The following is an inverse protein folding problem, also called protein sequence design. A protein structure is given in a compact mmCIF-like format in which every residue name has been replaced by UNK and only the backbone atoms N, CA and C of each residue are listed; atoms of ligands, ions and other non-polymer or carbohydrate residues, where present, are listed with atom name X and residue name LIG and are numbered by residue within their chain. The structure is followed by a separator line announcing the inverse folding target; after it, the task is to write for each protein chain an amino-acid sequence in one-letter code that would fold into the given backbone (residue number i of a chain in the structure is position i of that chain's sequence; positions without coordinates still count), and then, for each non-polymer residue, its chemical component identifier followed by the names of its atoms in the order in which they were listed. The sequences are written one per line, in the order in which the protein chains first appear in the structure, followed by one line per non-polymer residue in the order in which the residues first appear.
data_IF_547520808122
#
_entry.id   IF_547520808122
#
_cell.length_a   1.000
_cell.length_b   1.000
_cell.length_c   1.000
_cell.angle_alpha   90.00
_cell.angle_beta   90.00
_cell.angle_gamma   90.00
#
_symmetry.space_group_name_H-M   'P 1'
#
loop_
_entity.id
_entity.type
_entity.pdbx_description
1 polymer ?
#
# COMPACT_ATOMS: atom_id res chain seq x y z
N UNK A 1 15.32 18.68 -5.98
CA UNK A 1 13.98 18.68 -6.41
C UNK A 1 14.24 17.23 -7.75
N UNK A 2 14.55 16.89 -8.49
CA UNK A 2 14.96 15.96 -9.42
C UNK A 2 14.34 14.46 -8.96
N UNK A 3 14.61 14.34 -8.04
CA UNK A 3 14.28 12.97 -6.96
C UNK A 3 12.56 13.00 -6.88
N UNK A 4 12.06 14.03 -5.84
CA UNK A 4 10.72 14.46 -6.17
C UNK A 4 9.92 14.19 -7.88
N UNK A 5 10.59 15.15 -8.44
CA UNK A 5 9.78 15.05 -10.04
C UNK A 5 9.76 14.06 -10.91
N UNK A 6 10.79 13.03 -10.63
CA UNK A 6 10.85 11.52 -11.24
C UNK A 6 10.15 10.56 -10.69
N UNK A 7 9.09 11.04 -9.91
CA UNK A 7 8.07 10.18 -8.67
C UNK A 7 7.18 9.87 -9.68
N UNK A 8 6.25 8.43 -9.91
CA UNK A 8 5.30 8.07 -10.34
C UNK A 8 4.01 7.87 -10.02
N UNK A 9 2.94 8.26 -10.08
CA UNK A 9 1.90 8.23 -9.27
C UNK A 9 1.25 6.65 -8.73
N UNK A 10 1.56 5.90 -9.94
CA UNK A 10 1.50 4.77 -9.34
C UNK A 10 2.81 3.81 -10.11
N UNK A 11 3.28 2.63 -10.12
CA UNK A 11 3.89 1.79 -10.43
C UNK A 11 3.67 0.40 -10.55
N UNK A 12 3.45 -0.26 -12.13
CA UNK A 12 3.03 -1.92 -12.20
C UNK A 12 3.98 -2.45 -12.55
N UNK A 13 4.01 -3.94 -11.89
CA UNK A 13 4.75 -5.16 -12.12
C UNK A 13 3.89 -6.24 -11.97
N UNK A 14 3.12 -6.79 -12.99
CA UNK A 14 2.14 -7.59 -13.05
C UNK A 14 2.47 -9.15 -12.01
N UNK A 15 1.54 -9.36 -10.94
CA UNK A 15 -0.05 -8.67 -11.12
C UNK A 15 -0.15 -7.52 -10.11
N UNK A 16 1.19 -6.98 -9.65
CA UNK A 16 1.09 -6.00 -8.23
C UNK A 16 0.99 -4.25 -9.29
N UNK A 17 0.57 -3.74 -8.31
CA UNK A 17 -0.12 -2.42 -8.78
C UNK A 17 0.32 -1.88 -7.43
N UNK A 18 1.28 -0.87 -7.36
CA UNK A 18 2.36 -0.06 -6.25
C UNK A 18 1.48 1.38 -6.42
N UNK A 19 0.59 2.11 -5.59
CA UNK A 19 0.22 3.34 -5.30
C UNK A 19 0.32 3.65 -4.39
N UNK A 20 0.24 4.75 -4.01
CA UNK A 20 0.14 6.04 -2.56
C UNK A 20 -1.16 5.52 -1.76
N UNK A 21 -2.55 5.55 -2.31
CA UNK A 21 -3.59 5.78 -1.49
C UNK A 21 -4.56 4.47 -2.21
N UNK A 22 -5.07 4.17 -3.31
CA UNK A 22 -5.42 3.50 -3.88
C UNK A 22 -5.88 3.45 -5.43
N UNK A 23 -6.88 3.08 -5.72
CA UNK A 23 -7.25 2.52 -7.22
C UNK A 23 -8.83 3.00 -7.02
N UNK A 24 -9.51 3.00 -8.21
CA UNK A 24 -10.99 3.23 -8.61
C UNK A 24 -10.84 2.17 -9.02
N UNK A 25 -12.25 1.41 -8.85
CA UNK A 25 -13.44 -0.21 -9.23
C UNK A 25 -13.15 0.03 -10.90
N UNK A 26 -12.23 -0.82 -11.83
CA UNK A 26 -12.69 -1.14 -12.96
C UNK A 26 -12.34 0.62 -14.13
N UNK A 27 -11.51 1.02 -13.49
CA UNK A 27 -11.02 2.36 -14.09
C UNK A 27 -9.63 1.94 -14.87
N UNK A 28 -9.32 3.06 -16.25
CA UNK A 28 -8.17 2.37 -16.88
C UNK A 28 -6.83 3.22 -15.59
N UNK A 29 -5.60 2.27 -15.60
CA UNK A 29 -4.51 3.39 -14.40
C UNK A 29 -4.19 4.47 -15.09
N UNK A 30 -4.62 5.12 -16.80
CA UNK A 30 -4.26 6.46 -16.68
C UNK A 30 -4.96 7.07 -17.06
N UNK A 31 -6.07 6.43 -16.29
CA UNK A 31 -7.22 7.59 -16.33
C UNK A 31 -7.89 7.74 -14.53
N UNK A 32 -7.30 6.78 -13.40
CA UNK A 32 -7.35 7.15 -12.37
C UNK A 32 -6.95 8.43 -11.79
N UNK A 33 -8.43 9.24 -11.04
CA UNK A 33 -8.57 10.56 -10.44
C UNK A 33 -7.34 10.39 -9.26
N UNK A 34 -6.59 12.02 -9.18
CA UNK A 34 -5.62 12.36 -8.52
C UNK A 34 -5.65 12.18 -6.98
N UNK A 35 -7.11 12.03 -6.44
CA UNK A 35 -7.78 11.87 -5.10
C UNK A 35 -7.50 10.57 -4.93
N UNK A 36 -7.75 9.81 -5.80
CA UNK A 36 -7.88 8.19 -4.95
C UNK A 36 -6.70 7.83 -5.56
N UNK A 37 -5.51 8.59 -6.71
CA UNK A 37 -3.94 7.72 -6.13
C UNK A 37 -3.02 8.19 -5.23
N UNK A 38 -3.64 9.71 -4.20
CA UNK A 38 -2.69 10.37 -3.32
C UNK A 38 -3.52 10.62 -1.75
N UNK A 39 -4.77 10.72 -2.08
CA UNK A 39 -5.68 11.54 -0.55
C UNK A 39 -6.86 10.48 -0.58
N UNK A 40 -7.59 9.63 -1.09
CA UNK A 40 -8.81 9.00 -0.34
C UNK A 40 -7.92 7.93 0.66
N UNK A 41 -8.77 7.59 1.41
CA UNK A 41 -8.45 6.88 2.39
C UNK A 41 -9.43 5.62 2.47
N UNK A 42 -8.89 4.19 2.29
CA UNK A 42 -9.29 3.13 2.13
C UNK A 42 -9.44 2.11 3.11
N UNK A 43 -10.68 2.47 3.98
CA UNK A 43 -10.92 1.44 5.21
C UNK A 43 -11.52 -0.08 4.59
N UNK A 44 -11.82 -0.18 3.77
CA UNK A 44 -12.62 -1.48 3.47
C UNK A 44 -12.42 -1.38 1.60
N UNK A 45 -11.11 -1.44 0.45
CA UNK A 45 -11.61 -1.28 -0.93
C UNK A 45 -11.96 -2.37 -1.11
N UNK A 46 -12.19 -1.75 -2.45
CA UNK A 46 -13.22 -2.67 -3.91
C UNK A 46 -12.00 -3.14 -4.61
N UNK A 47 -12.43 -4.32 -5.53
CA UNK A 47 -11.13 -4.51 -5.79
C UNK A 47 -10.95 -4.11 -7.26
N UNK A 48 -9.79 -3.08 -7.47
CA UNK A 48 -9.35 -2.60 -8.99
C UNK A 48 -9.38 -3.31 -10.07
N UNK A 49 -9.25 -4.23 -10.41
CA UNK A 49 -9.81 -5.68 -11.23
C UNK A 49 -9.50 -6.94 -10.77
N UNK A 50 -9.68 -7.98 -11.82
CA UNK A 50 -9.79 -9.46 -10.75
C UNK A 50 -8.43 -10.21 -10.68
N UNK A 51 -7.85 -9.55 -11.95
CA UNK A 51 -6.22 -10.24 -11.95
C UNK A 51 -4.78 -9.43 -11.43
N UNK A 52 -5.45 -8.63 -10.73
CA UNK A 52 -4.88 -7.56 -10.08
C UNK A 52 -4.50 -7.50 -8.48
N UNK A 53 -3.44 -7.31 -7.80
CA UNK A 53 -2.92 -6.66 -6.50
C UNK A 53 -2.54 -5.56 -6.23
N UNK A 54 -3.44 -4.70 -5.48
CA UNK A 54 -3.18 -3.62 -5.16
C UNK A 54 -2.26 -3.25 -4.19
N UNK A 55 -0.88 -2.93 -3.76
CA UNK A 55 -0.19 -2.71 -2.73
C UNK A 55 -0.56 -0.84 -2.77
N UNK A 56 -0.93 -0.50 -1.54
CA UNK A 56 -1.00 0.42 -1.12
C UNK A 56 -0.31 0.97 0.68
N UNK A 57 -0.74 2.67 0.66
CA UNK A 57 -0.17 3.24 2.08
C UNK A 57 -1.37 3.76 2.30
N UNK A 58 -0.94 5.26 2.95
CA UNK A 58 -1.81 6.35 3.44
C UNK A 58 -2.80 6.54 4.37
N UNK A 59 -3.77 5.11 4.11
CA UNK A 59 -5.03 5.04 5.03
C UNK A 59 -4.39 4.12 6.41
N UNK A 60 -3.36 5.20 7.37
CA UNK A 60 -2.72 4.51 8.41
C UNK A 60 -3.66 3.99 9.34
N UNK A 61 -3.06 2.65 9.25
CA UNK A 61 -3.82 1.12 10.22
C UNK A 61 -3.29 1.38 11.57
N UNK A 62 -3.98 1.95 12.51
CA UNK A 62 -3.94 2.52 13.87
C UNK A 62 -3.53 1.43 14.72
N UNK A 63 -3.95 0.01 14.51
CA UNK A 63 -3.44 -0.85 14.92
C UNK A 63 -2.37 -1.40 14.74
N UNK A 64 -1.69 -1.14 14.35
CA UNK A 64 -0.21 -1.33 13.54
C UNK A 64 -0.70 -2.45 12.90
N UNK A 65 -1.60 -3.31 12.35
CA UNK A 65 -1.44 -3.99 11.59
C UNK A 65 -1.39 -4.36 10.10
N UNK A 66 -1.36 -5.10 9.38
CA UNK A 66 -1.20 -5.24 7.56
C UNK A 66 -2.70 -5.24 7.19
N UNK A 67 -3.41 -4.55 6.64
CA UNK A 67 -5.12 -4.52 6.19
C UNK A 67 -5.12 -5.41 4.61
N UNK A 68 -5.07 -6.86 4.81
CA UNK A 68 -5.20 -8.25 3.75
C UNK A 68 -6.47 -8.19 3.24
N UNK A 69 -6.74 -7.79 2.07
CA UNK A 69 -7.94 -7.96 1.79
C UNK A 69 -8.35 -8.88 0.81
N UNK A 70 -7.23 -9.64 0.23
CA UNK A 70 -6.88 -10.52 -0.88
C UNK A 70 -6.71 -9.52 -2.02
N UNK A 71 -7.38 -8.54 -2.24
CA UNK A 71 -7.31 -8.39 -3.84
C UNK A 71 -6.28 -6.44 -3.19
N UNK A 72 -6.44 -6.40 -2.23
CA UNK A 72 -5.98 -4.81 -1.88
C UNK A 72 -4.92 -5.02 -0.54
N UNK A 73 -3.71 -4.66 -0.42
CA UNK A 73 -2.94 -4.81 0.82
C UNK A 73 -2.65 -3.52 1.21
N UNK A 74 -2.94 -2.73 2.63
CA UNK A 74 -2.79 -1.47 3.00
C UNK A 74 -1.17 -1.64 3.97
N UNK A 75 0.20 -1.42 3.51
CA UNK A 75 1.10 -1.54 4.56
C UNK A 75 1.48 -0.38 5.27
N UNK A 76 0.49 0.60 5.31
CA UNK A 76 0.62 1.72 6.20
C UNK A 76 0.28 1.58 7.66
N UNK A 77 1.23 0.69 8.43
CA UNK A 77 1.12 0.33 10.04
C UNK A 77 1.26 1.06 10.64
N UNK A 78 0.69 2.85 10.44
CA UNK A 78 1.32 3.72 11.38
C UNK A 78 2.00 4.08 11.88
N UNK A 79 3.72 4.14 11.02
CA UNK A 79 4.93 4.44 11.15
C UNK A 79 4.90 5.52 11.93
N UNK A 80 4.56 6.82 11.19
CA UNK A 80 4.28 8.16 11.30
C UNK A 80 3.90 8.65 12.93
N UNK A 81 3.12 7.70 13.50
CA UNK A 81 2.05 7.71 15.00
C UNK A 81 2.99 7.09 15.97
N UNK A 82 4.37 5.95 15.49
CA UNK A 82 4.53 5.41 16.30
C UNK A 82 4.53 4.15 16.82
N UNK A 83 4.15 3.52 15.54
CA UNK A 83 3.73 1.91 15.61
C UNK A 83 5.05 1.61 14.43
N UNK A 84 4.25 0.71 13.38
CA UNK A 84 5.08 -0.10 12.80
C UNK A 84 5.61 0.86 11.30
N UNK A 85 6.89 0.34 10.99
CA UNK A 85 6.99 0.39 9.74
C UNK A 85 7.09 -0.23 8.44
N UNK A 86 6.28 -0.82 7.95
CA UNK A 86 6.14 -2.27 7.51
C UNK A 86 6.60 -2.12 5.69
N UNK A 87 7.79 -3.52 5.61
CA UNK A 87 8.52 -3.69 4.42
C UNK A 87 7.42 -5.24 4.32
N UNK A 88 6.87 -5.36 2.75
CA UNK A 88 6.44 -6.65 2.41
C UNK A 88 6.85 -6.88 1.11
N UNK A 89 7.28 -8.41 1.09
CA UNK A 89 7.46 -8.76 0.07
C UNK A 89 6.08 -9.46 -0.50
N UNK A 90 5.97 -9.13 -1.73
CA UNK A 90 4.49 -9.19 -2.55
C UNK A 90 4.82 -10.44 -3.21
N UNK A 91 5.41 -11.56 -3.49
CA UNK A 91 5.92 -12.38 -4.11
C UNK A 91 5.75 -13.34 -3.01
N UNK A 92 6.50 -13.40 -2.42
CA UNK A 92 6.73 -14.37 -0.75
C UNK A 92 5.47 -14.14 0.30
N UNK A 93 5.25 -13.02 0.36
CA UNK A 93 4.05 -12.74 1.23
C UNK A 93 4.73 -12.41 2.94
N UNK A 94 5.96 -12.58 2.66
CA UNK A 94 6.45 -12.45 3.62
C UNK A 94 7.02 -10.99 4.18
N UNK A 95 6.84 -10.42 5.53
CA UNK A 95 7.04 -9.36 6.09
C UNK A 95 7.88 -8.87 6.72
N UNK A 96 8.41 -8.05 6.92
CA UNK A 96 9.09 -7.11 8.00
C UNK A 96 8.30 -5.85 8.53
N UNK A 97 8.24 -5.55 10.02
CA UNK A 97 8.34 -4.62 10.75
C UNK A 97 8.55 -3.92 11.34
N UNK A 98 9.40 -2.51 11.96
CA UNK A 98 10.14 -2.35 12.71
C UNK A 98 10.23 -0.75 13.15
N UNK A 99 10.62 -0.47 14.30
CA UNK A 99 10.00 0.84 15.32
C UNK A 99 10.88 1.53 15.70
N UNK A 100 10.79 2.48 16.34
CA UNK A 100 11.99 3.30 17.14
C UNK A 100 12.25 2.88 18.09
N UNK A 101 12.03 1.92 18.68
CA UNK A 101 12.51 1.13 19.32
C UNK A 101 13.20 0.32 18.98
N UNK A 102 13.17 0.15 18.10
CA UNK A 102 14.65 -1.11 17.73
C UNK A 102 13.86 -2.68 17.75
N UNK A 103 12.35 -2.43 17.84
CA UNK A 103 12.02 -3.92 17.44
C UNK A 103 12.00 -4.41 16.02
N UNK A 104 11.55 -5.74 15.84
CA UNK A 104 11.80 -6.43 14.65
C UNK A 104 10.81 -7.20 14.81
N UNK A 105 9.57 -7.23 13.88
CA UNK A 105 8.25 -8.14 13.85
C UNK A 105 8.80 -8.95 12.50
N UNK A 106 8.53 -10.20 12.38
CA UNK A 106 8.78 -10.56 11.06
C UNK A 106 7.47 -11.83 10.85
N UNK A 107 6.79 -11.79 9.45
CA UNK A 107 5.65 -13.08 9.33
C UNK A 107 5.34 -13.17 8.01
N UNK A 108 4.53 -13.85 7.91
CA UNK A 108 4.05 -13.89 6.47
C UNK A 108 2.62 -13.81 6.27
N UNK A 109 1.86 -13.06 5.26
CA UNK A 109 0.50 -12.72 5.26
C UNK A 109 -0.80 -13.83 4.92
#
# INVERSE_FOLDING_TARGET
WDFMEKTLPYYRIDPYIFVHAGLEYDVPLENQDDNFLYWRKFFVPEPYAMDARVICGHTARKNGEIANFGHTICIDTYAYGGMWLTCLNVETKEFLKSNEMGEIEKGTL
#
